data_IF_295516009979
#
_entry.id   IF_295516009979
#
_cell.length_a   1.000
_cell.length_b   1.000
_cell.length_c   1.000
_cell.angle_alpha   90.00
_cell.angle_beta   90.00
_cell.angle_gamma   90.00
#
_symmetry.space_group_name_H-M   'P 1'
#
loop_
_entity.id
_entity.type
_entity.pdbx_description
1 polymer ?
#
# COMPACT_ATOMS: atom_id res chain seq x y z
N UNK A 1 -21.28 22.27 -7.94
CA UNK A 1 -20.30 21.68 -7.49
C UNK A 1 -20.17 20.40 -7.03
N UNK A 2 -19.41 19.39 -7.62
CA UNK A 2 -19.33 18.32 -6.73
C UNK A 2 -18.36 18.73 -5.24
N UNK A 3 -18.84 17.90 -3.61
CA UNK A 3 -18.01 18.56 -2.94
C UNK A 3 -16.92 17.04 -2.36
N UNK A 4 -15.85 17.98 -2.52
CA UNK A 4 -14.17 16.86 -2.49
C UNK A 4 -14.71 16.38 -0.90
N UNK A 5 -14.89 15.02 -0.80
CA UNK A 5 -14.89 14.62 0.16
C UNK A 5 -13.37 13.37 0.52
N UNK A 6 -12.78 12.82 1.85
CA UNK A 6 -12.10 12.58 2.14
C UNK A 6 -12.15 10.79 1.92
N UNK A 7 -10.92 10.31 0.98
CA UNK A 7 -11.02 8.66 1.04
C UNK A 7 -9.43 8.35 1.92
N UNK A 8 -9.18 9.21 3.10
CA UNK A 8 -8.18 8.89 3.80
C UNK A 8 -8.53 7.30 4.72
N UNK A 9 -9.76 7.06 5.37
CA UNK A 9 -10.30 6.27 5.95
C UNK A 9 -9.97 4.87 5.12
N UNK A 10 -9.41 4.40 4.23
CA UNK A 10 -8.83 3.58 3.08
C UNK A 10 -7.49 3.07 3.47
N UNK A 11 -7.13 4.15 3.66
CA UNK A 11 -5.19 4.44 4.26
C UNK A 11 -4.88 4.67 5.49
N UNK A 12 -5.64 4.69 6.29
CA UNK A 12 -5.69 4.99 7.87
C UNK A 12 -4.63 4.10 8.85
N UNK A 13 -4.97 2.68 8.42
CA UNK A 13 -3.73 1.59 8.78
C UNK A 13 -2.10 2.39 8.41
N UNK A 14 -2.06 2.48 6.98
CA UNK A 14 -0.72 2.51 6.29
C UNK A 14 -0.57 3.96 7.30
N UNK A 15 -1.24 4.98 7.23
CA UNK A 15 -1.11 6.06 7.60
C UNK A 15 -0.72 6.31 9.61
N UNK A 16 -1.42 5.48 9.79
CA UNK A 16 -1.05 5.32 11.66
C UNK A 16 0.60 4.62 11.75
N UNK A 17 0.64 3.17 10.89
CA UNK A 17 2.08 2.58 11.04
C UNK A 17 3.12 4.27 10.94
N UNK A 18 2.75 4.94 9.87
CA UNK A 18 3.96 5.74 9.71
C UNK A 18 4.04 6.36 10.58
N UNK A 19 3.08 7.00 11.34
CA UNK A 19 3.37 8.04 12.45
C UNK A 19 3.89 7.33 14.08
N UNK A 20 3.42 6.10 13.82
CA UNK A 20 3.77 4.64 14.72
C UNK A 20 5.53 4.74 14.71
N UNK A 21 5.98 4.56 13.64
CA UNK A 21 7.54 4.45 12.80
C UNK A 21 8.07 5.87 13.50
N UNK A 22 7.63 6.73 12.99
CA UNK A 22 8.01 8.11 12.86
C UNK A 22 8.57 8.79 14.43
N UNK A 23 7.43 8.25 15.65
CA UNK A 23 7.68 8.36 17.01
C UNK A 23 6.72 9.66 17.32
N UNK A 24 5.54 9.94 16.47
CA UNK A 24 4.86 11.03 16.73
C UNK A 24 3.47 10.44 17.51
N UNK A 25 3.41 9.29 17.26
CA UNK A 25 2.45 8.18 17.82
C UNK A 25 2.70 7.36 18.52
N UNK A 26 2.47 7.23 20.26
CA UNK A 26 3.32 5.84 20.90
C UNK A 26 1.72 4.75 21.45
N UNK A 27 0.50 5.53 21.41
CA UNK A 27 -1.06 4.96 22.15
C UNK A 27 -1.73 5.39 21.57
N UNK A 28 -3.06 4.68 21.96
CA UNK A 28 -4.46 5.02 20.57
C UNK A 28 -4.54 6.48 21.24
N UNK A 29 -4.59 6.82 22.33
CA UNK A 29 -4.96 8.35 22.95
C UNK A 29 -4.09 9.52 21.78
N UNK A 30 -3.01 9.33 21.65
CA UNK A 30 -2.07 9.87 20.87
C UNK A 30 -2.53 10.27 18.99
N UNK A 31 -2.98 8.83 18.45
CA UNK A 31 -3.72 8.39 17.60
C UNK A 31 -4.89 9.20 17.35
N UNK A 32 -5.89 8.84 18.41
CA UNK A 32 -6.78 9.77 17.92
C UNK A 32 -6.62 11.32 18.05
N UNK A 33 -5.71 11.78 18.80
CA UNK A 33 -5.30 13.14 18.79
C UNK A 33 -4.55 13.34 17.26
N UNK A 34 -3.90 12.73 16.68
CA UNK A 34 -3.21 12.62 15.53
C UNK A 34 -4.79 12.90 14.49
N UNK A 35 -5.72 12.29 14.80
CA UNK A 35 -6.74 12.11 13.62
C UNK A 35 -7.53 13.12 13.72
N UNK A 36 -7.52 13.55 14.63
CA UNK A 36 -8.33 15.07 15.06
C UNK A 36 -7.67 16.19 13.72
N UNK A 37 -6.34 16.23 13.55
CA UNK A 37 -5.59 16.70 13.01
C UNK A 37 -5.87 16.79 11.46
N UNK A 38 -6.63 15.43 10.60
CA UNK A 38 -6.85 15.15 9.80
C UNK A 38 -8.05 15.60 8.59
N UNK A 39 -7.89 15.85 7.73
CA UNK A 39 -8.87 16.25 6.66
C UNK A 39 -10.02 15.21 6.64
N UNK A 40 -9.96 14.02 7.16
CA UNK A 40 -10.78 12.83 7.28
C UNK A 40 -11.98 13.80 8.77
N UNK A 41 -10.99 13.93 9.70
CA UNK A 41 -11.98 14.33 10.72
C UNK A 41 -12.97 15.56 10.76
N UNK A 42 -12.38 16.52 10.19
CA UNK A 42 -13.30 17.57 9.41
C UNK A 42 -14.52 17.29 8.88
N UNK A 43 -13.99 16.41 7.92
CA UNK A 43 -15.53 15.65 6.52
C UNK A 43 -16.50 15.36 7.44
N UNK A 44 -15.70 13.88 8.06
CA UNK A 44 -17.01 13.45 9.23
C UNK A 44 -17.39 14.07 10.22
N UNK A 45 -17.03 15.49 10.87
CA UNK A 45 -18.16 16.01 11.26
C UNK A 45 -18.61 16.44 10.35
N UNK A 46 -18.60 17.40 9.11
CA UNK A 46 -19.84 17.98 8.26
C UNK A 46 -20.80 17.18 7.79
N UNK A 47 -20.10 15.99 7.84
CA UNK A 47 -21.54 15.36 6.37
C UNK A 47 -20.85 13.55 7.30
N UNK A 48 -21.55 13.64 8.23
CA UNK A 48 -21.15 12.34 8.73
C UNK A 48 -21.79 10.87 8.19
N UNK A 49 -23.24 11.00 7.74
CA UNK A 49 -23.61 9.72 6.59
C UNK A 49 -22.61 9.63 5.83
N UNK A 50 -22.09 10.14 5.03
CA UNK A 50 -20.94 10.15 3.77
C UNK A 50 -20.04 9.02 4.20
N UNK A 51 -19.80 9.11 5.68
CA UNK A 51 -18.78 7.53 6.19
C UNK A 51 -19.28 6.95 7.19
N UNK A 52 -20.75 6.58 6.95
CA UNK A 52 -21.53 5.70 6.99
C UNK A 52 -21.89 6.14 8.81
N UNK A 53 -21.43 7.27 9.44
CA UNK A 53 -22.18 7.51 10.80
C UNK A 53 -23.53 8.46 11.10
N UNK A 54 -24.12 7.70 11.49
CA UNK A 54 -26.00 7.64 11.58
C UNK A 54 -25.85 9.20 12.29
N UNK A 55 -27.28 9.74 11.80
CA UNK A 55 -27.78 11.38 12.86
C UNK A 55 -27.92 11.13 14.28
N UNK A 56 -28.09 9.92 14.90
CA UNK A 56 -28.64 9.72 16.12
C UNK A 56 -27.17 9.46 16.52
N UNK A 57 -26.32 8.70 16.14
CA UNK A 57 -24.84 8.86 16.42
C UNK A 57 -23.96 9.93 16.70
N UNK A 58 -24.53 10.81 15.34
CA UNK A 58 -23.64 12.28 15.52
C UNK A 58 -24.19 13.47 16.62
N UNK A 59 -25.65 13.36 16.97
CA UNK A 59 -26.35 13.98 17.98
C UNK A 59 -26.07 13.47 19.14
N UNK A 60 -25.53 11.95 19.36
CA UNK A 60 -24.94 11.80 20.68
C UNK A 60 -23.32 12.09 20.70
N UNK A 61 -22.80 12.46 19.81
CA UNK A 61 -21.08 12.16 19.96
C UNK A 61 -20.36 13.35 18.49
N UNK A 62 -20.77 14.96 18.85
CA UNK A 62 -20.88 15.54 17.68
C UNK A 62 -19.32 15.84 17.20
N UNK A 63 -18.43 15.98 18.29
CA UNK A 63 -17.09 15.72 18.09
C UNK A 63 -16.61 14.15 17.89
N UNK A 64 -17.34 13.40 17.23
CA UNK A 64 -16.97 11.99 17.14
C UNK A 64 -15.73 11.61 17.73
N UNK A 65 -15.51 12.00 18.92
CA UNK A 65 -14.35 11.22 20.12
C UNK A 65 -14.25 9.76 20.18
N UNK A 66 -15.83 9.28 20.07
CA UNK A 66 -15.68 7.43 20.23
C UNK A 66 -15.88 6.93 19.17
N UNK A 67 -16.52 7.98 18.09
CA UNK A 67 -15.99 7.06 16.22
C UNK A 67 -14.30 7.58 15.90
N UNK A 68 -13.87 8.36 16.65
CA UNK A 68 -12.40 8.78 15.93
C UNK A 68 -11.87 7.41 16.59
N UNK A 69 -11.93 6.82 18.34
CA UNK A 69 -11.21 5.63 18.89
C UNK A 69 -11.29 4.58 18.46
N UNK A 70 -12.66 4.44 17.75
CA UNK A 70 -13.14 2.91 17.23
C UNK A 70 -12.27 2.81 16.15
N UNK A 71 -12.39 3.81 14.73
CA UNK A 71 -11.26 3.59 13.43
C UNK A 71 -9.93 3.68 14.01
N UNK A 72 -9.69 4.37 14.37
CA UNK A 72 -7.90 4.26 15.27
C UNK A 72 -7.38 2.93 15.92
N UNK A 73 -8.50 2.28 16.59
CA UNK A 73 -8.38 1.17 17.21
C UNK A 73 -8.51 -0.17 16.37
N UNK A 74 -9.62 0.00 15.16
CA UNK A 74 -9.84 -0.69 14.54
C UNK A 74 -8.57 -0.63 13.03
N UNK A 75 -7.77 0.09 13.02
CA UNK A 75 -6.72 0.49 12.52
C UNK A 75 -5.53 -0.42 13.24
N UNK A 76 -5.61 -0.04 13.96
CA UNK A 76 -4.62 -0.35 15.11
C UNK A 76 -4.52 -2.36 15.17
N UNK A 77 -5.70 -2.66 15.34
CA UNK A 77 -5.96 -3.94 15.07
C UNK A 77 -5.64 -4.40 13.67
N UNK A 78 -5.73 -3.97 12.57
CA UNK A 78 -5.17 -4.51 11.74
C UNK A 78 -4.11 -4.74 10.93
N UNK A 79 -3.14 -3.84 11.49
CA UNK A 79 -1.85 -3.82 11.56
C UNK A 79 -1.12 -4.47 12.71
N UNK A 80 -1.44 -4.80 13.55
CA UNK A 80 -0.83 -5.89 14.32
C UNK A 80 -1.30 -7.28 13.99
N UNK A 81 -2.08 -7.33 13.20
CA UNK A 81 -2.48 -8.23 12.58
C UNK A 81 -1.30 -8.79 11.16
N UNK A 82 -1.17 -8.21 10.58
CA UNK A 82 0.21 -7.95 9.33
C UNK A 82 1.47 -8.12 10.13
N UNK A 83 1.60 -8.06 11.58
CA UNK A 83 3.11 -7.89 12.37
C UNK A 83 3.71 -6.85 12.11
N UNK A 84 3.13 -5.07 11.56
CA UNK A 84 3.53 -4.48 11.57
C UNK A 84 4.23 -3.54 12.68
N UNK A 85 3.04 -3.23 13.90
CA UNK A 85 3.32 -3.06 14.87
C UNK A 85 2.68 -4.32 15.62
N UNK A 86 3.01 -3.34 17.25
CA UNK A 86 2.43 -4.31 18.51
C UNK A 86 1.42 -3.56 18.68
N UNK A 87 0.19 -4.14 19.40
CA UNK A 87 -1.00 -3.55 19.91
C UNK A 87 -1.36 -3.89 21.24
N UNK A 88 -1.37 -3.03 22.61
CA UNK A 88 -1.87 -3.86 24.03
C UNK A 88 -2.94 -3.18 24.17
N UNK A 89 -3.98 -3.88 24.03
CA UNK A 89 -5.05 -3.79 24.16
C UNK A 89 -5.54 -3.00 25.57
N UNK A 90 -4.97 -3.45 26.44
CA UNK A 90 -5.16 -2.92 27.99
C UNK A 90 -4.43 -1.74 28.31
N UNK A 91 -2.90 -1.65 27.91
CA UNK A 91 -2.55 0.15 28.00
C UNK A 91 -2.70 0.66 26.72
N UNK A 92 -3.07 0.39 25.70
CA UNK A 92 -3.35 1.19 24.41
C UNK A 92 -1.96 1.38 24.12
N UNK A 93 -0.99 0.93 23.94
CA UNK A 93 0.57 1.64 23.96
C UNK A 93 0.90 0.83 22.43
N UNK A 94 1.21 1.44 21.58
CA UNK A 94 1.84 0.79 20.19
C UNK A 94 3.24 0.65 20.17
N UNK A 95 3.69 -0.37 19.85
CA UNK A 95 5.25 -0.30 19.72
C UNK A 95 5.49 -1.14 18.28
N UNK A 96 6.27 -0.39 17.21
CA UNK A 96 7.27 -0.52 16.37
C UNK A 96 7.87 -2.03 15.98
N UNK A 97 7.52 -2.28 15.07
CA UNK A 97 8.17 -3.52 14.67
C UNK A 97 9.16 -3.16 13.48
N UNK A 98 10.20 -4.26 13.12
CA UNK A 98 10.69 -3.61 11.72
C UNK A 98 10.51 -4.12 10.87
N UNK A 99 9.22 -5.00 10.49
CA UNK A 99 8.24 -4.96 9.41
C UNK A 99 7.83 -3.89 9.07
N UNK A 100 7.30 -3.15 10.22
CA UNK A 100 6.37 -1.81 10.43
C UNK A 100 7.32 -0.81 9.77
N UNK A 101 8.62 -0.40 10.22
CA UNK A 101 9.63 0.22 10.18
C UNK A 101 10.12 -0.15 8.46
N UNK A 102 10.28 -1.32 7.60
CA UNK A 102 10.28 -1.51 6.31
C UNK A 102 8.96 -0.77 5.18
N UNK A 103 8.45 -1.31 6.18
CA UNK A 103 7.10 -0.76 5.10
C UNK A 103 6.47 0.32 5.13
N UNK A 104 7.11 0.66 6.48
CA UNK A 104 6.69 2.65 6.30
C UNK A 104 7.79 3.64 5.84
N UNK A 105 9.14 2.82 5.49
CA UNK A 105 10.28 3.16 4.71
C UNK A 105 10.40 3.26 3.41
N UNK A 106 9.61 1.91 2.41
CA UNK A 106 9.40 2.20 1.20
C UNK A 106 7.64 2.25 1.12
N UNK A 107 7.22 2.87 1.57
CA UNK A 107 5.96 3.05 1.56
C UNK A 107 4.54 1.78 0.84
N UNK A 108 5.53 0.98 1.57
CA UNK A 108 4.45 -0.57 1.18
C UNK A 108 3.14 -0.80 2.17
N UNK A 109 2.26 -0.84 1.55
CA UNK A 109 0.50 -1.14 1.85
C UNK A 109 0.83 -2.26 2.95
N UNK A 110 0.31 -2.01 4.11
CA UNK A 110 0.36 -3.04 5.25
C UNK A 110 -0.56 -4.53 4.80
N UNK A 111 -1.38 -4.48 3.82
CA UNK A 111 -2.24 -5.61 2.81
C UNK A 111 -1.09 -6.28 1.90
N UNK A 112 -0.13 -5.66 1.26
CA UNK A 112 0.90 -6.64 0.75
C UNK A 112 1.76 -7.07 1.39
N UNK A 113 2.48 -6.47 2.96
CA UNK A 113 2.91 -7.10 3.63
C UNK A 113 1.81 -8.52 4.01
N UNK A 114 0.82 -8.52 4.31
CA UNK A 114 0.27 -9.45 5.30
C UNK A 114 0.12 -10.68 4.16
N UNK A 115 0.29 -10.39 2.49
CA UNK A 115 0.74 -11.50 1.58
C UNK A 115 1.97 -11.50 1.70
N UNK A 116 2.62 -10.69 1.77
CA UNK A 116 3.72 -11.40 1.67
C UNK A 116 4.50 -12.19 2.99
N UNK A 117 3.85 -11.94 4.27
CA UNK A 117 4.27 -12.58 5.56
C UNK A 117 3.32 -14.68 5.18
N UNK A 118 2.13 -14.83 4.80
CA UNK A 118 1.45 -15.53 4.52
C UNK A 118 2.92 -16.36 4.13
N UNK A 119 2.98 -16.08 1.93
CA UNK A 119 3.86 -17.13 1.25
C UNK A 119 5.17 -17.46 1.69
N UNK A 120 5.43 -16.34 2.11
CA UNK A 120 6.92 -16.41 3.25
C UNK A 120 7.15 -17.36 3.67
N UNK A 121 6.07 -17.66 4.90
CA UNK A 121 5.45 -18.83 6.14
C UNK A 121 5.82 -20.13 5.23
N UNK A 122 5.00 -20.46 4.10
CA UNK A 122 4.78 -21.31 3.30
C UNK A 122 6.13 -21.52 2.32
N UNK A 123 7.10 -21.08 2.41
CA UNK A 123 8.37 -20.92 1.32
C UNK A 123 9.50 -20.92 2.30
N UNK A 124 9.91 -22.29 3.02
CA UNK A 124 11.02 -22.32 4.16
C UNK A 124 12.55 -21.70 2.79
N UNK A 125 12.77 -22.20 1.91
CA UNK A 125 13.99 -21.88 1.10
C UNK A 125 13.73 -21.09 -0.20
N UNK A 126 13.12 -20.01 -0.07
CA UNK A 126 12.78 -19.04 -1.66
C UNK A 126 13.66 -18.85 -2.84
N UNK A 127 13.27 -19.66 -3.56
CA UNK A 127 14.75 -19.36 -5.01
C UNK A 127 14.06 -17.82 -5.40
N UNK A 128 14.94 -17.46 -6.09
CA UNK A 128 14.39 -15.91 -6.77
C UNK A 128 12.95 -15.36 -7.72
N UNK A 129 12.84 -17.05 -8.19
CA UNK A 129 11.33 -17.34 -8.65
C UNK A 129 10.28 -16.99 -8.40
N UNK A 130 10.67 -17.79 -6.58
CA UNK A 130 9.47 -17.86 -5.65
C UNK A 130 9.55 -15.95 -5.23
N UNK A 131 10.35 -15.82 -4.72
CA UNK A 131 10.37 -14.60 -4.52
C UNK A 131 10.01 -13.11 -5.73
N UNK A 132 10.01 -13.34 -6.92
CA UNK A 132 9.40 -12.72 -8.01
C UNK A 132 8.18 -12.88 -8.00
N UNK A 133 7.50 -14.44 -7.70
CA UNK A 133 6.35 -14.70 -7.76
C UNK A 133 5.48 -13.47 -6.16
N UNK A 134 6.03 -13.72 -5.18
CA UNK A 134 5.57 -13.06 -3.81
C UNK A 134 5.47 -11.21 -4.06
N UNK A 135 6.49 -10.70 -5.33
CA UNK A 135 6.33 -9.42 -5.52
C UNK A 135 5.07 -9.32 -6.30
N UNK A 136 5.17 -10.26 -7.24
CA UNK A 136 3.75 -9.78 -8.24
C UNK A 136 2.64 -9.61 -7.47
N UNK A 137 2.45 -10.37 -6.25
CA UNK A 137 1.11 -10.79 -5.64
C UNK A 137 0.89 -9.39 -4.63
N UNK A 138 1.88 -8.27 -4.92
CA UNK A 138 1.68 -7.27 -3.89
C UNK A 138 0.21 -6.53 -4.42
N UNK A 139 -0.55 -5.67 -3.68
CA UNK A 139 -1.72 -4.63 -3.77
C UNK A 139 -1.69 -3.84 -4.57
N UNK A 140 -0.35 -2.97 -4.47
CA UNK A 140 -0.06 -2.07 -5.26
C UNK A 140 -0.02 -2.26 -6.90
N UNK A 141 -0.04 -3.78 -7.15
CA UNK A 141 0.14 -4.22 -8.72
C UNK A 141 -1.79 -4.57 -8.91
N UNK A 142 -2.48 -4.17 -8.38
CA UNK A 142 -3.89 -5.21 -8.22
C UNK A 142 -4.54 -4.53 -9.88
N UNK A 143 -4.16 -3.47 -9.82
CA UNK A 143 -4.97 -2.49 -10.75
C UNK A 143 -4.24 -2.85 -12.55
N UNK A 144 -2.72 -3.76 -12.05
CA UNK A 144 -2.03 -4.32 -13.55
C UNK A 144 -2.83 -5.42 -13.87
N UNK A 145 -3.78 -5.42 -15.13
CA UNK A 145 -4.20 -6.09 -16.59
C UNK A 145 -3.96 -5.96 -17.59
N UNK A 146 -3.54 -7.48 -17.95
CA UNK A 146 -3.04 -7.85 -19.54
C UNK A 146 -4.31 -7.40 -20.30
N UNK A 147 -3.97 -6.69 -21.21
CA UNK A 147 -5.12 -6.14 -22.46
C UNK A 147 -5.12 -7.61 -23.56
N UNK A 148 -5.86 -7.22 -24.58
CA UNK A 148 -5.91 -8.25 -25.27
C UNK A 148 -5.38 -8.21 -26.39
N UNK A 149 -4.75 -6.91 -27.01
CA UNK A 149 -3.86 -6.78 -27.40
C UNK A 149 -2.34 -7.15 -27.18
N UNK A 150 -2.04 -7.60 -25.89
CA UNK A 150 -0.35 -7.83 -25.27
C UNK A 150 -0.88 -9.57 -25.27
N UNK A 151 -2.25 -9.73 -25.03
CA UNK A 151 -2.59 -11.60 -24.86
C UNK A 151 -1.11 -12.36 -25.76
N UNK A 152 -0.91 -11.77 -26.99
CA UNK A 152 -0.47 -12.91 -27.97
C UNK A 152 1.27 -13.32 -27.42
N UNK A 153 1.92 -11.91 -26.87
CA UNK A 153 3.25 -11.44 -26.72
C UNK A 153 3.28 -12.12 -25.25
N UNK A 154 2.54 -11.83 -24.32
CA UNK A 154 2.22 -13.09 -23.16
C UNK A 154 1.96 -14.44 -22.54
N UNK A 155 1.67 -14.71 -24.09
CA UNK A 155 1.62 -16.55 -24.33
C UNK A 155 2.92 -16.78 -25.12
N UNK A 156 3.54 -15.97 -25.62
CA UNK A 156 4.86 -16.45 -26.34
C UNK A 156 5.72 -16.36 -25.51
N UNK A 157 5.68 -15.08 -24.36
CA UNK A 157 6.54 -15.28 -23.39
C UNK A 157 6.68 -15.92 -22.15
N UNK A 158 5.35 -16.68 -22.15
CA UNK A 158 4.94 -17.83 -21.42
C UNK A 158 5.91 -19.17 -21.61
N UNK A 159 5.90 -19.01 -22.66
CA UNK A 159 6.42 -20.78 -23.71
C UNK A 159 7.99 -20.60 -23.31
N UNK A 160 8.07 -19.47 -23.92
CA UNK A 160 10.01 -19.21 -23.61
C UNK A 160 10.12 -18.80 -22.16
N UNK A 161 9.41 -18.80 -21.50
CA UNK A 161 9.99 -18.22 -19.95
C UNK A 161 9.58 -19.39 -18.43
N UNK A 162 9.85 -21.03 -18.22
CA UNK A 162 9.50 -22.13 -18.43
C UNK A 162 9.07 -21.82 -16.63
N UNK A 163 9.66 -20.57 -15.93
CA UNK A 163 9.29 -21.07 -14.10
C UNK A 163 8.02 -19.44 -13.85
N UNK A 164 7.25 -19.20 -15.14
CA UNK A 164 6.52 -17.88 -14.55
C UNK A 164 4.92 -17.72 -14.92
N UNK A 165 4.36 -19.16 -14.53
CA UNK A 165 3.24 -19.27 -15.09
C UNK A 165 2.00 -18.18 -15.19
N UNK A 166 1.78 -17.49 -14.30
CA UNK A 166 0.65 -16.77 -13.96
C UNK A 166 1.08 -15.14 -13.20
N UNK A 167 1.63 -15.06 -11.91
CA UNK A 167 2.08 -14.14 -11.29
C UNK A 167 3.40 -12.98 -12.22
N UNK A 168 4.38 -14.06 -12.43
CA UNK A 168 5.66 -12.85 -13.18
C UNK A 168 5.07 -12.36 -15.04
N UNK A 169 3.77 -12.20 -14.90
CA UNK A 169 3.15 -11.40 -16.23
C UNK A 169 2.91 -9.81 -16.21
N UNK A 170 2.71 -9.69 -14.74
CA UNK A 170 3.03 -8.53 -13.64
C UNK A 170 4.20 -7.89 -14.25
N UNK A 171 5.30 -9.19 -13.25
CA UNK A 171 7.07 -8.02 -13.05
C UNK A 171 7.07 -8.21 -14.38
N UNK A 172 6.52 -8.82 -15.35
CA UNK A 172 7.48 -8.13 -17.30
C UNK A 172 7.20 -6.87 -17.47
N UNK A 173 5.43 -6.94 -17.36
CA UNK A 173 5.18 -5.22 -17.51
C UNK A 173 5.99 -4.09 -17.16
N UNK A 174 6.08 -4.43 -15.78
CA UNK A 174 6.94 -3.62 -14.91
C UNK A 174 8.74 -3.95 -15.23
N UNK A 175 8.99 -4.85 -15.51
CA UNK A 175 10.86 -4.19 -15.31
C UNK A 175 11.01 -4.94 -17.43
N UNK A 176 10.35 -4.98 -18.28
CA UNK A 176 10.72 -4.74 -19.20
C UNK A 176 11.48 -3.58 -19.62
N UNK A 177 11.19 -2.68 -19.02
CA UNK A 177 12.74 -1.87 -18.97
C UNK A 177 13.88 -1.69 -18.57
N UNK A 178 14.32 -2.81 -17.97
CA UNK A 178 15.89 -3.08 -17.56
C UNK A 178 16.59 -3.83 -18.36
N UNK A 179 15.55 -4.72 -19.27
CA UNK A 179 16.32 -5.26 -20.26
C UNK A 179 16.58 -5.05 -21.60
N UNK A 180 16.42 -4.35 -21.88
CA UNK A 180 17.22 -3.58 -23.19
C UNK A 180 17.06 -1.95 -22.71
N UNK A 181 18.47 -1.33 -22.96
CA UNK A 181 18.72 -0.21 -23.26
C UNK A 181 18.26 0.05 -24.96
N UNK A 182 17.20 0.45 -25.27
CA UNK A 182 16.42 1.14 -26.40
C UNK A 182 17.50 2.40 -26.42
N UNK A 183 18.06 2.42 -27.01
CA UNK A 183 18.64 4.28 -27.34
C UNK A 183 17.41 4.79 -28.34
N UNK A 184 16.91 5.73 -27.76
CA UNK A 184 15.35 6.33 -28.40
C UNK A 184 16.30 7.39 -29.64
N UNK A 185 16.50 6.67 -30.51
CA UNK A 185 16.70 8.07 -31.69
C UNK A 185 15.20 8.63 -32.61
N UNK A 186 14.78 9.53 -32.22
CA UNK A 186 13.95 10.24 -32.67
C UNK A 186 13.33 9.98 -33.68
N UNK A 187 11.76 9.45 -33.79
CA UNK A 187 11.23 9.14 -34.78
C UNK A 187 9.83 9.25 -34.38
N UNK A 188 9.22 10.04 -34.37
CA UNK A 188 7.19 9.82 -34.03
C UNK A 188 6.80 8.96 -34.48
N UNK A 189 5.40 8.68 -33.69
CA UNK A 189 3.78 8.40 -33.99
C UNK A 189 3.42 7.96 -32.81
N UNK A 190 2.51 8.58 -32.02
CA UNK A 190 1.44 8.03 -31.14
C UNK A 190 1.39 7.05 -30.55
N UNK A 191 1.32 7.42 -29.56
CA UNK A 191 0.15 6.07 -28.02
C UNK A 191 0.69 6.78 -26.83
N UNK A 192 -0.06 7.98 -26.58
CA UNK A 192 0.02 8.42 -25.68
C UNK A 192 -0.43 7.94 -24.28
N UNK A 193 -1.11 6.79 -24.27
CA UNK A 193 -1.37 5.68 -23.34
C UNK A 193 -0.76 4.97 -22.37
N UNK A 194 0.13 4.65 -23.04
CA UNK A 194 1.07 3.46 -22.70
C UNK A 194 1.97 3.73 -22.02
N UNK A 195 2.53 5.58 -22.57
CA UNK A 195 3.45 6.31 -21.65
C UNK A 195 3.33 6.48 -20.18
N UNK A 196 1.85 6.74 -20.19
CA UNK A 196 1.86 7.84 -18.65
C UNK A 196 1.85 6.22 -17.66
N UNK A 197 1.45 5.23 -17.75
CA UNK A 197 1.48 4.16 -16.84
C UNK A 197 3.03 3.62 -16.38
N UNK A 198 3.95 3.65 -17.54
CA UNK A 198 5.29 3.24 -17.78
C UNK A 198 6.13 4.27 -16.13
N UNK A 199 5.55 5.48 -16.25
CA UNK A 199 6.17 6.34 -15.81
C UNK A 199 5.75 6.34 -14.14
N UNK A 200 4.36 6.31 -13.67
CA UNK A 200 3.95 5.61 -12.59
C UNK A 200 4.47 4.62 -12.20
N UNK A 201 4.81 3.55 -12.12
CA UNK A 201 5.17 2.59 -11.60
C UNK A 201 7.00 2.56 -11.44
N UNK A 202 7.72 3.57 -12.39
CA UNK A 202 8.98 3.55 -12.20
C UNK A 202 9.11 4.69 -11.40
N UNK A 203 9.03 4.86 -10.09
CA UNK A 203 9.84 5.59 -9.26
C UNK A 203 10.24 5.12 -7.91
N UNK A 204 10.97 4.07 -8.41
CA UNK A 204 12.33 3.80 -7.49
C UNK A 204 13.32 5.20 -7.85
N UNK A 205 13.48 5.74 -6.90
CA UNK A 205 14.55 6.53 -6.28
C UNK A 205 15.37 5.89 -6.14
N UNK A 206 16.46 6.68 -7.37
CA UNK A 206 17.83 5.85 -7.59
C UNK A 206 18.52 6.80 -6.04
N UNK A 207 18.27 6.80 -4.80
CA UNK A 207 19.47 7.02 -3.75
C UNK A 207 20.30 5.99 -3.94
N UNK A 208 21.35 6.16 -4.64
CA UNK A 208 22.55 5.33 -4.50
C UNK A 208 22.42 5.41 -3.14
N UNK A 209 22.72 3.65 -3.16
CA UNK A 209 23.11 2.85 -1.93
C UNK A 209 24.66 3.02 -1.60
N UNK A 210 25.32 3.87 -1.22
CA UNK A 210 26.99 3.55 -1.00
C UNK A 210 26.90 3.22 0.28
N UNK A 211 27.49 1.87 0.80
CA UNK A 211 27.53 0.69 1.52
C UNK A 211 27.83 1.33 2.81
N UNK A 212 27.90 0.57 3.80
CA UNK A 212 28.89 0.50 4.73
C UNK A 212 30.04 1.35 4.48
N UNK A 213 30.39 1.90 6.38
CA UNK A 213 31.22 1.53 6.59
C UNK A 213 30.96 2.25 8.01
#
# INVERSE_FOLDING_TARGET
AVPIESNFVKQLADHLNAEVVGGTVTNIQEAVTWLVYTYLYVRMCRNPIAYGISADQHDDDPMLRERSKELTEGAAKEIDMHRMFRYDRASGNLAVTDLGWVASHFYTRSESIATFNEMLANLPDPNDANLCHIICCAQEFENVRVRAEELREVDDLKKKSCAYADAALRLRKLLCPFSRPTLIFGGGSSSSSAENEEESIVRVSCAKYTGFD
#
